data_IF_537247511922
#
_entry.id   IF_537247511922
#
_cell.length_a   1.000
_cell.length_b   1.000
_cell.length_c   1.000
_cell.angle_alpha   90.00
_cell.angle_beta   90.00
_cell.angle_gamma   90.00
#
_symmetry.space_group_name_H-M   'P 1'
#
loop_
_entity.id
_entity.type
_entity.pdbx_description
1 polymer ?
#
# COMPACT_ATOMS: atom_id res chain seq x y z
N UNK A 1 47.67 27.59 39.78
CA UNK A 1 46.24 27.60 39.65
C UNK A 1 45.61 28.60 37.82
N UNK A 2 46.01 29.54 38.11
CA UNK A 2 45.27 30.08 36.69
C UNK A 2 45.16 29.35 35.47
N UNK A 3 46.39 28.56 35.04
CA UNK A 3 46.32 27.76 34.01
C UNK A 3 45.58 26.35 33.73
N UNK A 4 45.16 25.88 35.30
CA UNK A 4 44.03 24.96 35.39
C UNK A 4 42.60 25.13 35.71
N UNK A 5 42.23 26.87 35.91
CA UNK A 5 41.00 27.11 35.69
C UNK A 5 40.57 27.57 34.11
N UNK A 6 41.59 28.18 33.27
CA UNK A 6 41.96 28.51 31.80
C UNK A 6 41.70 27.21 31.05
N UNK A 7 42.34 25.71 31.66
CA UNK A 7 41.66 24.23 30.98
C UNK A 7 40.38 24.28 30.80
N UNK A 8 40.01 24.12 32.57
CA UNK A 8 39.03 23.59 32.83
C UNK A 8 37.86 24.60 32.21
N UNK A 9 37.63 25.90 32.16
CA UNK A 9 36.57 26.64 31.11
C UNK A 9 36.81 26.73 29.56
N UNK A 10 37.97 26.14 28.94
CA UNK A 10 37.59 25.57 27.86
C UNK A 10 37.44 24.31 27.53
N UNK A 11 37.70 23.20 28.36
CA UNK A 11 36.72 22.03 28.38
C UNK A 11 35.17 22.33 28.70
N UNK A 12 34.93 23.13 29.24
CA UNK A 12 33.18 23.28 29.77
C UNK A 12 32.36 23.85 28.06
N UNK A 13 33.50 24.99 27.57
CA UNK A 13 33.20 25.50 26.56
C UNK A 13 32.99 24.74 25.03
N UNK A 14 33.79 23.75 25.27
CA UNK A 14 33.73 22.89 23.85
C UNK A 14 32.85 21.80 24.46
N UNK A 15 32.14 20.85 25.50
CA UNK A 15 31.29 20.78 25.98
C UNK A 15 29.95 21.11 25.59
N UNK A 16 29.84 22.41 25.77
CA UNK A 16 28.84 23.33 25.69
C UNK A 16 28.49 23.03 24.05
N UNK A 17 29.36 23.62 23.72
CA UNK A 17 29.29 23.59 21.78
C UNK A 17 28.89 22.23 21.36
N UNK A 18 28.88 21.27 21.83
CA UNK A 18 28.82 19.55 21.25
C UNK A 18 27.70 19.42 21.80
N UNK A 19 27.22 19.67 23.08
CA UNK A 19 25.52 19.57 23.74
C UNK A 19 24.69 20.24 22.15
N UNK A 20 25.22 21.89 21.98
CA UNK A 20 24.44 22.77 21.34
C UNK A 20 24.75 22.14 19.77
N UNK A 21 25.27 21.74 19.18
CA UNK A 21 25.44 20.64 17.99
C UNK A 21 24.34 19.58 17.62
N UNK A 22 24.77 18.62 18.86
CA UNK A 22 23.76 17.59 19.07
C UNK A 22 22.04 17.27 19.25
N UNK A 23 21.95 18.97 19.54
CA UNK A 23 20.52 20.13 20.00
C UNK A 23 19.97 19.92 17.84
N UNK A 24 20.22 19.95 16.53
CA UNK A 24 20.12 20.01 15.64
C UNK A 24 19.12 18.45 15.70
N UNK A 25 17.44 18.22 16.02
CA UNK A 25 16.92 17.63 15.47
C UNK A 25 16.11 18.10 14.12
N UNK A 26 16.33 17.15 13.29
CA UNK A 26 15.87 17.38 12.09
C UNK A 26 14.35 17.04 12.50
N UNK A 27 13.65 18.15 12.08
CA UNK A 27 11.88 17.83 12.51
C UNK A 27 11.43 17.49 10.75
N UNK A 28 10.82 16.36 10.90
CA UNK A 28 10.30 15.61 9.80
C UNK A 28 9.36 16.63 9.09
N UNK A 29 9.94 17.00 7.48
CA UNK A 29 9.58 17.71 6.99
C UNK A 29 8.09 16.64 6.07
N UNK A 30 6.47 17.48 6.07
CA UNK A 30 5.64 16.74 5.74
C UNK A 30 4.30 16.30 6.74
N UNK A 31 3.48 15.36 6.25
CA UNK A 31 2.67 14.96 6.83
C UNK A 31 2.26 13.74 6.18
N UNK A 32 1.52 12.72 6.85
CA UNK A 32 0.51 11.62 5.97
C UNK A 32 -0.60 11.30 7.34
N UNK A 33 -1.52 11.49 7.05
CA UNK A 33 -3.00 11.41 7.65
C UNK A 33 -3.93 10.13 6.79
N UNK A 34 -4.12 9.05 7.68
CA UNK A 34 -4.98 7.75 6.85
C UNK A 34 -6.50 7.81 7.71
N UNK A 35 -6.74 8.78 8.30
CA UNK A 35 -8.08 8.49 9.40
C UNK A 35 -8.75 8.68 8.27
N UNK A 36 -9.70 7.68 8.12
CA UNK A 36 -11.65 8.09 6.88
C UNK A 36 -10.75 7.33 5.94
N UNK A 37 -9.29 6.97 6.11
CA UNK A 37 -8.97 6.41 4.23
C UNK A 37 -9.74 5.03 4.16
N UNK A 38 -10.79 5.00 3.18
CA UNK A 38 -11.67 3.65 2.90
C UNK A 38 -11.71 3.76 0.83
N UNK A 39 -11.67 2.81 0.11
CA UNK A 39 -12.77 2.31 -0.76
C UNK A 39 -13.96 2.26 -0.90
N UNK A 40 -14.20 2.98 -2.31
CA UNK A 40 -15.95 2.87 -2.69
C UNK A 40 -16.19 2.66 -3.96
N UNK A 41 -16.36 1.47 -4.11
CA UNK A 41 -16.63 -0.10 -3.61
C UNK A 41 -15.09 -0.53 -2.90
N UNK A 42 -15.21 -0.72 -2.10
CA UNK A 42 -14.24 -1.38 -1.46
C UNK A 42 -14.00 -3.68 -1.61
N UNK A 43 -14.39 -3.78 -2.70
CA UNK A 43 -14.95 -5.22 -3.20
C UNK A 43 -14.52 -5.22 -4.52
N UNK A 44 -13.90 -6.25 -5.15
CA UNK A 44 -13.47 -6.54 -6.48
C UNK A 44 -13.89 -7.77 -6.38
N UNK A 45 -14.75 -8.09 -7.49
CA UNK A 45 -14.77 -9.55 -8.09
C UNK A 45 -13.86 -9.80 -9.35
N UNK A 46 -12.89 -10.89 -9.42
CA UNK A 46 -11.93 -11.12 -10.16
C UNK A 46 -12.13 -12.88 -10.64
N UNK A 47 -11.76 -12.68 -12.06
CA UNK A 47 -12.08 -14.14 -12.33
C UNK A 47 -11.00 -14.82 -13.34
N UNK A 48 -10.84 -16.29 -13.15
CA UNK A 48 -10.29 -17.39 -14.37
C UNK A 48 -10.24 -17.00 -15.91
N UNK A 49 -11.42 -16.91 -15.92
CA UNK A 49 -12.17 -16.52 -17.23
C UNK A 49 -12.92 -15.47 -17.33
N UNK A 50 -11.97 -14.39 -18.11
CA UNK A 50 -12.74 -13.24 -18.17
C UNK A 50 -13.81 -13.73 -19.66
N UNK A 51 -15.36 -12.85 -19.51
CA UNK A 51 -16.21 -13.23 -20.70
C UNK A 51 -15.86 -12.26 -21.71
N UNK A 52 -15.87 -13.10 -22.42
CA UNK A 52 -15.77 -13.19 -24.70
C UNK A 52 -15.83 -11.69 -24.91
N UNK A 53 -17.20 -11.18 -24.50
CA UNK A 53 -17.80 -9.81 -25.38
C UNK A 53 -17.01 -8.72 -24.38
N UNK A 54 -16.32 -8.43 -23.32
CA UNK A 54 -15.50 -7.84 -22.46
C UNK A 54 -14.01 -7.64 -23.52
N UNK A 55 -13.80 -5.79 -22.97
CA UNK A 55 -12.27 -5.71 -23.27
C UNK A 55 -11.31 -6.26 -22.69
N UNK A 56 -11.69 -6.80 -21.58
CA UNK A 56 -10.47 -7.45 -20.82
C UNK A 56 -10.16 -8.61 -20.97
N UNK A 57 -11.15 -9.32 -21.72
CA UNK A 57 -10.73 -10.55 -22.66
C UNK A 57 -10.21 -10.30 -23.82
N UNK A 58 -10.51 -9.24 -24.79
CA UNK A 58 -10.05 -8.96 -26.27
C UNK A 58 -8.61 -8.19 -25.82
N UNK A 59 -8.27 -7.41 -24.98
CA UNK A 59 -7.29 -6.57 -24.88
C UNK A 59 -6.59 -7.29 -23.72
N UNK A 60 -6.71 -8.39 -22.81
CA UNK A 60 -5.59 -8.91 -21.42
C UNK A 60 -5.91 -7.75 -20.67
N UNK A 61 -6.50 -7.53 -20.34
CA UNK A 61 -6.68 -5.73 -18.91
C UNK A 61 -6.61 -6.50 -17.54
N UNK A 62 -5.78 -5.81 -17.05
CA UNK A 62 -5.96 -6.19 -15.52
C UNK A 62 -7.54 -6.00 -14.66
N UNK A 63 -7.78 -6.67 -13.69
CA UNK A 63 -8.57 -6.25 -12.83
C UNK A 63 -8.00 -5.24 -11.70
N UNK A 64 -8.96 -3.54 -11.97
CA UNK A 64 -8.49 -2.75 -11.38
C UNK A 64 -9.45 -2.09 -10.45
N UNK A 65 -9.30 -1.69 -9.47
CA UNK A 65 -10.00 -1.06 -8.41
C UNK A 65 -10.15 0.40 -8.50
N UNK A 66 -11.40 1.13 -7.92
CA UNK A 66 -11.15 2.96 -7.34
C UNK A 66 -10.21 2.70 -6.57
N UNK A 67 -9.32 3.96 -6.95
CA UNK A 67 -8.51 4.67 -6.09
C UNK A 67 -8.77 4.74 -4.82
N UNK A 68 -8.22 4.80 -3.55
CA UNK A 68 -8.42 4.79 -2.22
C UNK A 68 -8.55 6.39 -1.97
N UNK A 69 -9.68 6.73 -1.69
CA UNK A 69 -9.94 7.71 -0.74
C UNK A 69 -9.57 8.31 0.13
N UNK A 70 -9.59 9.69 0.60
CA UNK A 70 -9.56 10.14 1.92
C UNK A 70 -8.11 9.63 2.77
N UNK A 71 -6.81 9.50 1.63
CA UNK A 71 -5.50 9.47 2.25
C UNK A 71 -5.07 11.13 2.29
N UNK A 72 -4.49 11.99 2.76
CA UNK A 72 -4.04 13.17 2.68
C UNK A 72 -2.68 13.28 2.84
N UNK A 73 -1.14 14.18 2.27
CA UNK A 73 -0.14 13.58 2.49
C UNK A 73 0.62 14.80 1.93
N UNK A 74 1.97 15.27 2.45
CA UNK A 74 2.82 15.12 1.27
C UNK A 74 3.60 14.75 0.69
N UNK A 75 3.83 15.24 -0.86
CA UNK A 75 4.03 14.00 -2.00
C UNK A 75 5.88 13.79 -1.88
N UNK A 76 5.66 12.88 -2.87
CA UNK A 76 4.83 11.71 -3.20
C UNK A 76 4.49 10.90 -2.09
N UNK A 77 3.41 10.56 -2.45
CA UNK A 77 2.63 9.09 -1.39
C UNK A 77 2.34 7.89 -2.13
N UNK A 78 3.22 6.97 -1.42
CA UNK A 78 3.28 5.85 -2.14
C UNK A 78 2.54 4.78 -1.26
N UNK A 79 2.08 3.58 -1.79
CA UNK A 79 1.49 2.50 -1.62
C UNK A 79 1.63 1.03 -1.97
N UNK A 80 1.82 0.23 -0.81
CA UNK A 80 2.27 -1.03 -0.95
C UNK A 80 1.31 -1.81 -0.70
N UNK A 81 1.23 -3.05 -1.03
CA UNK A 81 0.46 -4.43 0.04
C UNK A 81 1.29 -4.71 1.57
N UNK A 82 0.45 -4.54 2.30
CA UNK A 82 1.19 -4.59 3.50
C UNK A 82 0.94 -6.45 4.05
N UNK A 83 -0.44 -6.65 3.87
CA UNK A 83 -0.84 -7.84 4.29
C UNK A 83 -2.09 -8.41 3.89
N UNK A 84 -1.97 -9.55 3.80
CA UNK A 84 -3.23 -10.58 2.92
C UNK A 84 -3.72 -11.76 4.67
N UNK A 85 -4.74 -11.41 4.37
CA UNK A 85 -5.77 -12.21 4.86
C UNK A 85 -6.52 -12.87 4.08
N UNK A 86 -6.63 -14.71 4.12
CA UNK A 86 -7.77 -15.08 2.88
C UNK A 86 -8.99 -16.62 3.62
N UNK A 87 -10.28 -16.62 3.08
CA UNK A 87 -10.77 -16.95 3.76
C UNK A 87 -11.44 -17.65 2.63
N UNK A 88 -12.63 -18.97 2.56
CA UNK A 88 -13.59 -19.05 1.75
C UNK A 88 -12.78 -20.22 0.66
N UNK A 89 -11.38 -20.73 0.90
CA UNK A 89 -10.82 -21.57 0.06
C UNK A 89 -9.19 -20.89 -0.89
N UNK A 90 -9.22 -19.34 -0.15
CA UNK A 90 -7.86 -18.57 -0.75
C UNK A 90 -7.04 -19.13 -0.24
N UNK A 91 -5.81 -18.58 -0.75
CA UNK A 91 -4.49 -18.63 -0.20
C UNK A 91 -3.66 -17.86 -0.16
N UNK A 92 -3.30 -16.83 0.94
CA UNK A 92 -3.13 -16.11 1.58
C UNK A 92 -1.10 -15.73 1.30
N UNK A 93 -0.77 -16.55 1.13
CA UNK A 93 0.75 -16.74 0.67
C UNK A 93 0.82 -16.75 -0.70
N UNK A 94 0.44 -17.34 -1.46
CA UNK A 94 -0.17 -17.49 -2.78
C UNK A 94 0.14 -15.87 -3.50
N UNK A 95 -1.29 -15.27 -2.94
CA UNK A 95 -1.67 -13.77 -3.02
C UNK A 95 -0.69 -12.61 -2.60
N UNK A 96 0.40 -12.96 -1.71
CA UNK A 96 1.26 -12.45 -1.23
C UNK A 96 2.24 -12.42 -2.61
N UNK A 97 2.71 -13.44 -3.03
CA UNK A 97 4.02 -13.90 -3.93
C UNK A 97 3.75 -13.27 -5.20
N UNK A 98 2.56 -12.75 -5.64
CA UNK A 98 1.67 -12.11 -6.82
C UNK A 98 2.68 -10.30 -6.65
N UNK A 99 2.48 -10.41 -5.60
CA UNK A 99 3.47 -8.82 -5.20
C UNK A 99 4.58 -8.86 -6.00
N UNK A 100 5.24 -10.16 -4.86
CA UNK A 100 6.79 -9.60 -5.45
C UNK A 100 7.16 -10.17 -6.60
N UNK A 101 6.05 -10.63 -7.52
CA UNK A 101 6.25 -10.99 -9.33
C UNK A 101 6.09 -9.57 -10.03
N UNK A 102 5.62 -8.92 -9.39
CA UNK A 102 4.96 -7.43 -10.01
C UNK A 102 3.31 -7.86 -11.12
N UNK A 103 2.58 -9.38 -10.15
CA UNK A 103 1.24 -9.44 -10.74
C UNK A 103 0.44 -8.71 -10.06
N UNK A 104 0.75 -8.41 -8.50
CA UNK A 104 0.07 -7.36 -7.97
C UNK A 104 0.52 -6.36 -7.82
N UNK A 105 -0.44 -4.95 -8.23
CA UNK A 105 0.12 -3.67 -7.68
C UNK A 105 -0.53 -2.46 -7.02
N UNK A 106 0.20 -1.96 -6.36
CA UNK A 106 -0.66 -0.27 -5.49
C UNK A 106 -0.62 0.45 -6.18
N UNK A 107 -0.63 0.86 -7.40
CA UNK A 107 -0.35 2.26 -8.46
C UNK A 107 -1.25 3.21 -7.55
N UNK A 108 -0.64 4.32 -7.67
CA UNK A 108 -1.21 5.94 -7.32
C UNK A 108 -2.34 5.23 -6.06
N UNK A 109 -2.42 4.09 -5.37
CA UNK A 109 -4.05 3.65 -4.46
C UNK A 109 -4.92 3.13 -4.98
N UNK A 110 -4.60 2.91 -6.12
CA UNK A 110 -5.57 1.54 -7.20
C UNK A 110 -4.66 0.27 -6.99
N UNK A 111 -5.36 -0.62 -6.49
CA UNK A 111 -5.19 -2.30 -6.80
C UNK A 111 -5.33 -2.17 -8.07
N UNK A 112 -4.17 -3.42 -8.49
CA UNK A 112 -4.05 -3.38 -10.25
C UNK A 112 -3.13 -4.71 -9.89
N UNK A 113 -4.49 -5.91 -10.81
CA UNK A 113 -4.20 -7.39 -10.46
C UNK A 113 -4.11 -7.81 -12.20
N UNK A 114 -3.13 -8.64 -12.23
CA UNK A 114 -2.88 -9.48 -13.59
C UNK A 114 -3.90 -10.33 -14.41
N UNK A 115 -3.69 -10.68 -15.02
CA UNK A 115 -4.92 -11.93 -15.31
C UNK A 115 -3.77 -12.70 -14.56
N UNK A 116 -2.83 -13.04 -15.42
CA UNK A 116 -1.50 -13.66 -15.06
C UNK A 116 -1.73 -14.60 -13.54
N UNK A 117 -1.63 -12.93 -12.83
CA UNK A 117 -1.81 -13.42 -11.36
C UNK A 117 -3.24 -14.06 -10.91
N UNK A 118 -4.19 -13.84 -11.51
CA UNK A 118 -5.46 -14.62 -10.86
C UNK A 118 -5.62 -16.30 -11.39
N UNK A 119 -4.84 -16.47 -12.42
CA UNK A 119 -4.66 -18.11 -12.83
C UNK A 119 -3.67 -18.12 -11.94
N UNK A 120 -3.01 -17.59 -10.97
CA UNK A 120 -2.35 -18.80 -10.24
C UNK A 120 -3.05 -18.60 -8.55
N UNK A 121 -3.91 -17.68 -8.55
CA UNK A 121 -4.76 -18.44 -7.46
C UNK A 121 -5.92 -19.22 -7.20
N UNK A 122 -6.05 -19.98 -6.31
CA UNK A 122 -7.11 -20.88 -6.11
C UNK A 122 -8.94 -19.93 -6.68
N UNK A 123 -9.22 -21.51 -7.29
CA UNK A 123 -10.28 -21.16 -8.42
C UNK A 123 -11.73 -20.56 -7.51
N UNK A 124 -11.40 -20.28 -6.23
CA UNK A 124 -12.16 -19.93 -5.43
C UNK A 124 -11.30 -19.22 -4.27
N UNK A 125 -11.85 -18.15 -3.78
CA UNK A 125 -10.87 -17.26 -2.50
C UNK A 125 -11.39 -16.17 -2.20
N UNK A 126 -11.39 -15.72 -1.02
CA UNK A 126 -11.61 -14.35 -0.14
C UNK A 126 -10.75 -13.70 -0.22
N UNK A 127 -10.11 -12.55 -0.60
CA UNK A 127 -8.93 -11.76 0.03
C UNK A 127 -8.88 -10.60 1.15
N UNK A 128 -8.88 -10.37 2.12
CA UNK A 128 -8.91 -8.57 2.53
C UNK A 128 -7.41 -8.21 2.81
N UNK A 129 -7.34 -7.01 2.46
CA UNK A 129 -5.78 -6.95 2.02
C UNK A 129 -6.06 -5.16 2.86
N UNK A 130 -4.81 -5.43 3.42
CA UNK A 130 -4.03 -4.23 4.21
C UNK A 130 -3.02 -3.50 3.58
N UNK A 131 -3.11 -2.45 3.33
CA UNK A 131 -2.70 -1.27 2.73
C UNK A 131 -1.38 -0.49 3.51
N UNK A 132 0.34 -0.47 3.46
CA UNK A 132 0.95 0.56 3.66
C UNK A 132 0.50 1.72 2.74
N UNK A 133 0.34 2.83 3.58
CA UNK A 133 0.59 4.32 2.74
C UNK A 133 1.81 4.71 3.22
N UNK A 134 3.20 5.53 2.52
CA UNK A 134 3.68 6.11 3.11
C UNK A 134 4.75 7.02 2.46
N UNK A 135 4.90 8.07 2.73
CA UNK A 135 5.81 9.34 2.30
C UNK A 135 7.20 10.07 3.46
N UNK A 136 7.76 10.53 2.92
CA UNK A 136 9.00 10.78 3.06
C UNK A 136 8.72 10.90 5.26
N UNK A 137 9.47 10.29 5.57
CA UNK A 137 9.48 9.89 7.16
C UNK A 137 8.15 9.45 7.84
N UNK A 138 7.14 9.44 7.23
CA UNK A 138 5.71 8.86 7.54
C UNK A 138 5.58 7.70 7.04
N UNK A 139 4.88 6.53 7.65
CA UNK A 139 3.95 5.29 7.12
C UNK A 139 3.17 4.85 8.09
N UNK A 140 2.02 4.36 7.63
CA UNK A 140 0.67 3.96 8.37
C UNK A 140 0.19 2.57 7.47
N UNK A 141 -0.13 2.08 8.41
CA UNK A 141 -0.97 0.41 7.71
C UNK A 141 -2.14 0.84 7.76
N UNK A 142 -3.04 0.60 6.47
CA UNK A 142 -4.94 0.45 7.23
C UNK A 142 -5.05 -0.45 6.91
N UNK A 143 -5.44 -1.11 8.00
CA UNK A 143 -5.72 -3.05 8.09
C UNK A 143 -7.17 -3.34 7.29
N UNK A 144 -7.17 -4.38 7.01
CA UNK A 144 -8.44 -4.98 5.64
C UNK A 144 -9.04 -3.85 4.86
N UNK A 145 -8.26 -3.24 4.77
CA UNK A 145 -9.28 -1.99 3.51
C UNK A 145 -9.72 -2.39 2.44
N UNK A 146 -9.40 -3.65 1.74
CA UNK A 146 -10.34 -4.29 0.73
C UNK A 146 -10.40 -5.33 0.53
N UNK A 147 -11.05 -5.97 -0.24
CA UNK A 147 -11.41 -7.46 -0.76
C UNK A 147 -11.66 -7.22 -2.04
N UNK A 148 -10.78 -8.67 -2.28
CA UNK A 148 -11.02 -9.25 -3.46
C UNK A 148 -11.51 -10.72 -3.70
N UNK A 149 -12.44 -11.08 -4.64
CA UNK A 149 -13.16 -11.99 -4.46
C UNK A 149 -12.91 -13.10 -5.53
N UNK A 150 -12.63 -14.02 -5.57
CA UNK A 150 -11.79 -15.00 -6.63
C UNK A 150 -13.01 -15.72 -7.61
N UNK A 151 -13.22 -15.81 -8.80
CA UNK A 151 -14.37 -16.78 -9.07
C UNK A 151 -13.83 -17.23 -10.82
N UNK A 152 -14.44 -18.43 -11.14
CA UNK A 152 -14.11 -19.36 -12.29
C UNK A 152 -14.36 -18.36 -13.47
N UNK A 153 -15.40 -18.30 -14.40
CA UNK A 153 -16.30 -17.05 -15.18
C UNK A 153 -16.55 -15.61 -14.55
N UNK A 154 -16.32 -15.21 -15.55
CA UNK A 154 -17.10 -13.36 -15.24
C UNK A 154 -18.33 -13.71 -16.12
N UNK A 155 -19.13 -12.93 -15.05
CA UNK A 155 -20.57 -13.14 -15.19
C UNK A 155 -20.81 -12.18 -16.91
N UNK A 156 -21.83 -12.70 -17.79
CA UNK A 156 -22.61 -11.85 -18.52
C UNK A 156 -22.51 -9.91 -18.01
N UNK A 157 -21.81 -9.62 -18.54
CA UNK A 157 -21.78 -8.25 -18.23
C UNK A 157 -23.42 -7.73 -18.43
N UNK A 158 -23.85 -7.04 -17.10
CA UNK A 158 -25.04 -6.69 -17.28
C UNK A 158 -25.58 -5.85 -18.46
N UNK A 159 -26.30 -5.86 -19.05
CA UNK A 159 -26.64 -4.69 -20.32
C UNK A 159 -26.98 -3.35 -19.60
N UNK A 160 -26.38 -2.44 -19.24
CA UNK A 160 -27.02 -1.14 -18.12
C UNK A 160 -27.99 -0.85 -19.56
N UNK A 161 -29.01 -0.64 -19.88
CA UNK A 161 -30.13 -0.41 -20.21
C UNK A 161 -30.19 1.11 -20.35
N UNK A 162 -29.66 1.26 -21.62
CA UNK A 162 -29.52 2.86 -21.57
C UNK A 162 -30.52 4.10 -21.07
#
# INVERSE_FOLDING_TARGET
MKKIYNLARALFAVAFIVMAVAACNTMPVGFLRTEGASFSPDTLNVYHNPHASTPRYNDHRPWVSYRIQGVAGTNPINYELADVKATEGGDAEKFKALAQKGLLKVDGGMIVLMQEGVAELPTSGRYTLSLRVYNDGHSKTIDDVYTIIVGVDEPEPEQQNP
#
